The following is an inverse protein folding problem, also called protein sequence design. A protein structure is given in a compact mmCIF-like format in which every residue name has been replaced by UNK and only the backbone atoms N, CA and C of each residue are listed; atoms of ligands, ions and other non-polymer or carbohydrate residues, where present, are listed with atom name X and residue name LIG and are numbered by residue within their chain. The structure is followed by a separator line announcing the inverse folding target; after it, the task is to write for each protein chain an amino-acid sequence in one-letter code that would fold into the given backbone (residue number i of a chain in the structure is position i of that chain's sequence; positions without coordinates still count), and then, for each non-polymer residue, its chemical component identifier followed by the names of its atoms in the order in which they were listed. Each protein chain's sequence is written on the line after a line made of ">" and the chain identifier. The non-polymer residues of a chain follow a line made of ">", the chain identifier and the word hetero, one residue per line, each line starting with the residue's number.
data_IF_789040785712
#
_entry.id   IF_789040785712
#
_cell.length_a   1.000
_cell.length_b   1.000
_cell.length_c   1.000
_cell.angle_alpha   90.00
_cell.angle_beta   90.00
_cell.angle_gamma   90.00
#
_symmetry.space_group_name_H-M   'P 1'
#
loop_
_entity.id
_entity.type
_entity.pdbx_description
1 polymer ?
#
# COMPACT_ATOMS: atom_id res chain seq x y z
N UNK A 1 -39.16 -7.33 66.69
CA UNK A 1 -38.88 -6.14 65.11
C UNK A 1 -37.94 -6.68 64.26
N UNK A 2 -38.92 -7.36 63.17
CA UNK A 2 -37.82 -7.94 62.06
C UNK A 2 -37.05 -6.95 60.97
N UNK A 3 -35.65 -7.06 60.93
CA UNK A 3 -34.73 -6.33 59.70
C UNK A 3 -35.32 -6.43 58.55
N UNK A 4 -35.76 -5.82 57.44
CA UNK A 4 -36.39 -5.62 55.90
C UNK A 4 -34.75 -5.46 55.04
N UNK A 5 -34.29 -6.98 55.02
CA UNK A 5 -33.14 -6.85 54.22
C UNK A 5 -33.61 -6.18 52.65
N UNK A 6 -33.09 -5.21 52.50
CA UNK A 6 -32.97 -4.64 51.28
C UNK A 6 -31.80 -4.95 50.05
N UNK A 7 -32.83 -5.75 49.53
CA UNK A 7 -32.09 -6.22 47.89
C UNK A 7 -31.25 -5.37 47.03
N UNK A 8 -30.28 -4.88 46.83
CA UNK A 8 -29.95 -3.87 46.01
C UNK A 8 -29.69 -4.79 44.62
N UNK A 9 -30.42 -4.36 43.70
CA UNK A 9 -30.14 -4.61 41.67
C UNK A 9 -29.17 -4.09 40.87
N UNK A 10 -27.71 -5.41 41.46
CA UNK A 10 -26.72 -4.76 40.94
C UNK A 10 -27.19 -5.01 39.20
N UNK A 11 -27.09 -3.51 38.30
CA UNK A 11 -27.94 -3.40 37.18
C UNK A 11 -25.81 -3.94 36.06
N UNK A 12 -26.22 -5.18 35.66
CA UNK A 12 -24.91 -5.99 34.90
C UNK A 12 -25.05 -4.59 33.62
N UNK A 13 -24.39 -3.78 33.61
CA UNK A 13 -24.19 -3.41 32.19
C UNK A 13 -23.39 -4.24 31.12
N UNK A 14 -24.48 -4.62 30.57
CA UNK A 14 -23.82 -5.37 29.45
C UNK A 14 -23.39 -4.56 27.79
N UNK A 15 -22.07 -4.76 28.49
CA UNK A 15 -20.89 -4.02 27.19
C UNK A 15 -21.99 -4.30 25.52
N UNK A 16 -22.20 -3.17 24.82
CA UNK A 16 -22.38 -3.26 23.59
C UNK A 16 -21.26 -3.94 22.76
N UNK A 17 -21.86 -5.33 22.14
CA UNK A 17 -20.87 -5.86 20.89
C UNK A 17 -21.07 -5.17 19.99
N UNK A 18 -19.68 -4.73 19.62
CA UNK A 18 -19.55 -3.76 18.06
C UNK A 18 -18.85 -4.86 17.32
N UNK A 19 -20.10 -4.86 16.22
CA UNK A 19 -19.65 -5.61 14.62
C UNK A 19 -18.30 -4.59 14.33
N UNK A 20 -16.83 -5.11 14.42
CA UNK A 20 -15.60 -5.14 13.77
C UNK A 20 -15.96 -4.57 11.83
N UNK A 21 -15.89 -3.82 11.51
CA UNK A 21 -15.64 -4.45 9.99
C UNK A 21 -14.41 -5.19 9.81
N UNK A 22 -15.36 -6.19 8.58
CA UNK A 22 -13.51 -6.76 8.43
C UNK A 22 -12.15 -6.80 8.51
N UNK A 23 -11.04 -6.97 9.65
CA UNK A 23 -9.61 -6.87 9.63
C UNK A 23 -9.01 -7.60 8.62
N UNK A 24 -8.76 -6.78 7.74
CA UNK A 24 -7.33 -7.64 6.59
C UNK A 24 -6.44 -7.96 7.49
N UNK A 25 -5.30 -8.84 7.23
CA UNK A 25 -3.98 -8.93 7.51
C UNK A 25 -3.07 -8.15 6.87
N UNK A 26 -2.80 -7.12 7.78
CA UNK A 26 -1.66 -6.00 7.21
C UNK A 26 -0.72 -7.21 6.41
N UNK A 27 -0.51 -7.73 5.25
CA UNK A 27 0.84 -8.17 4.82
C UNK A 27 1.91 -7.24 4.23
N UNK A 28 2.86 -6.86 4.69
CA UNK A 28 3.86 -6.51 3.94
C UNK A 28 4.90 -6.82 2.95
N UNK A 29 3.61 -7.18 1.63
CA UNK A 29 4.34 -7.23 1.17
C UNK A 29 4.19 -6.00 -0.25
N UNK A 30 5.69 -6.08 -0.70
CA UNK A 30 5.45 -4.60 -1.38
C UNK A 30 4.32 -4.70 -2.55
N UNK A 31 5.26 -4.43 -4.08
CA UNK A 31 4.52 -4.64 -5.41
C UNK A 31 4.08 -6.26 -5.29
N UNK A 32 3.17 -6.36 -5.25
CA UNK A 32 2.40 -7.65 -5.77
C UNK A 32 2.59 -8.88 -7.24
N UNK A 33 2.52 -8.02 -8.16
CA UNK A 33 2.85 -8.09 -9.21
C UNK A 33 4.57 -8.86 -9.46
N UNK A 34 5.08 -8.30 -8.43
CA UNK A 34 7.10 -8.93 -8.17
C UNK A 34 6.80 -9.68 -7.13
N UNK A 35 5.26 -10.59 -6.79
CA UNK A 35 5.44 -11.74 -6.32
C UNK A 35 6.69 -13.34 -6.51
N UNK A 36 7.25 -14.01 -5.91
CA UNK A 36 7.99 -14.99 -6.81
C UNK A 36 9.30 -14.39 -7.03
N UNK A 37 9.62 -13.15 -6.97
CA UNK A 37 10.75 -12.80 -7.49
C UNK A 37 12.35 -13.08 -6.70
N UNK A 38 13.36 -14.06 -6.86
CA UNK A 38 14.51 -14.09 -5.77
C UNK A 38 14.99 -12.71 -5.72
N UNK A 39 15.49 -11.82 -6.83
CA UNK A 39 16.11 -10.22 -6.64
C UNK A 39 15.37 -9.14 -5.89
N UNK A 40 14.17 -9.82 -5.78
CA UNK A 40 13.20 -8.51 -5.38
C UNK A 40 13.82 -7.79 -4.03
N UNK A 41 14.32 -8.49 -3.08
CA UNK A 41 15.10 -7.96 -1.68
C UNK A 41 16.18 -6.88 -2.18
N UNK A 42 16.39 -7.27 -2.90
CA UNK A 42 17.96 -6.38 -3.84
C UNK A 42 17.90 -5.05 -4.05
N UNK A 43 16.71 -5.52 -5.01
CA UNK A 43 15.96 -4.48 -5.84
C UNK A 43 15.76 -3.26 -4.84
N UNK A 44 14.37 -3.77 -3.99
CA UNK A 44 13.71 -2.86 -3.37
C UNK A 44 15.13 -2.14 -2.19
N UNK A 45 16.02 -2.44 -1.53
CA UNK A 45 17.03 -1.99 -0.78
C UNK A 45 17.44 -1.00 -1.66
N UNK A 46 17.96 -1.15 -3.07
CA UNK A 46 18.49 -0.74 -4.10
C UNK A 46 17.82 0.95 -4.19
N UNK A 47 16.65 0.71 -4.59
CA UNK A 47 15.75 1.70 -4.91
C UNK A 47 15.26 2.39 -3.41
N UNK A 48 14.89 1.88 -1.84
CA UNK A 48 15.33 2.58 -0.67
C UNK A 48 16.79 3.52 -0.62
N UNK A 49 17.68 3.01 -0.43
CA UNK A 49 18.88 3.96 -0.93
C UNK A 49 18.89 5.00 -1.84
N UNK A 50 18.46 4.99 -2.83
CA UNK A 50 18.38 5.82 -3.70
C UNK A 50 17.13 6.89 -3.58
N UNK A 51 16.39 6.72 -3.09
CA UNK A 51 15.33 7.55 -2.51
C UNK A 51 15.71 8.59 -1.07
N UNK A 52 16.49 7.58 -0.12
CA UNK A 52 16.94 8.34 0.80
C UNK A 52 18.00 9.27 0.32
N UNK A 53 18.52 8.85 -0.80
CA UNK A 53 19.84 10.17 -1.68
C UNK A 53 19.12 10.80 -1.69
N UNK A 54 17.80 10.84 -2.85
CA UNK A 54 17.05 11.68 -3.15
C UNK A 54 16.31 12.32 -2.10
N UNK A 55 15.57 12.12 -1.26
CA UNK A 55 15.13 13.14 -0.08
C UNK A 55 16.32 13.60 0.74
N UNK A 56 17.61 13.57 1.11
CA UNK A 56 18.29 13.79 1.51
C UNK A 56 19.22 15.14 0.37
N UNK A 57 19.05 15.27 -0.96
CA UNK A 57 19.06 16.08 -1.92
C UNK A 57 18.20 17.22 -1.84
N UNK A 58 16.99 16.90 -1.39
CA UNK A 58 15.49 17.97 -1.60
C UNK A 58 14.50 17.13 -2.46
N UNK A 59 15.08 16.25 -3.48
CA UNK A 59 14.07 15.77 -4.40
C UNK A 59 13.23 14.53 -4.22
N UNK A 60 12.46 15.02 -2.69
CA UNK A 60 11.59 13.81 -2.82
C UNK A 60 10.67 13.26 -3.79
N UNK A 61 11.47 11.88 -4.16
CA UNK A 61 10.38 11.74 -5.40
C UNK A 61 9.92 10.18 -4.82
N UNK A 62 8.37 9.76 -5.17
CA UNK A 62 7.85 8.55 -4.73
C UNK A 62 8.00 7.59 -5.96
N UNK A 63 8.02 6.65 -5.82
CA UNK A 63 8.54 5.10 -6.15
C UNK A 63 7.79 4.15 -6.21
N UNK A 64 7.16 3.91 -7.44
CA UNK A 64 6.11 3.11 -7.92
C UNK A 64 6.57 1.87 -7.95
N UNK A 65 7.86 1.53 -7.31
CA UNK A 65 9.07 0.24 -7.66
C UNK A 65 9.06 -0.43 -6.10
N UNK A 66 8.66 0.84 -5.50
CA UNK A 66 8.61 0.32 -3.75
C UNK A 66 6.74 0.12 -3.41
N UNK A 67 6.16 1.03 -4.02
CA UNK A 67 4.70 0.59 -3.85
C UNK A 67 3.91 -0.30 -3.78
N UNK A 68 2.99 -0.47 -2.96
CA UNK A 68 2.02 -1.41 -3.42
C UNK A 68 0.93 -1.35 -4.63
N UNK A 69 0.83 -2.27 -5.35
CA UNK A 69 -0.19 -2.26 -6.98
C UNK A 69 -1.17 -1.40 -6.17
N UNK A 70 -2.02 -1.40 -5.37
CA UNK A 70 -3.31 -0.76 -5.07
C UNK A 70 -2.92 0.93 -4.87
N UNK A 71 -1.79 1.14 -4.32
CA UNK A 71 -1.26 2.88 -4.03
C UNK A 71 -1.11 3.11 -5.08
N UNK A 72 -0.31 2.37 -6.01
CA UNK A 72 0.15 2.79 -7.44
C UNK A 72 -0.57 3.15 -8.19
N UNK A 73 -1.39 2.49 -8.60
CA UNK A 73 -3.23 2.81 -9.14
C UNK A 73 -3.73 4.09 -8.74
N UNK A 74 -4.12 4.34 -7.33
CA UNK A 74 -4.30 5.69 -7.33
C UNK A 74 -3.27 6.69 -7.24
N UNK A 75 -2.07 6.80 -7.05
CA UNK A 75 -1.25 7.87 -7.45
C UNK A 75 -1.30 8.16 -8.99
N UNK A 76 -1.60 7.19 -10.09
CA UNK A 76 -1.69 7.37 -10.98
C UNK A 76 -3.03 8.11 -11.47
N UNK A 77 -4.30 7.75 -10.86
CA UNK A 77 -5.20 8.46 -11.13
C UNK A 77 -5.29 9.70 -10.36
N UNK A 78 -4.16 10.46 -9.61
CA UNK A 78 -4.34 11.26 -9.26
C UNK A 78 -3.10 12.21 -10.09
N UNK A 79 -2.48 12.15 -10.55
CA UNK A 79 -1.55 12.64 -11.60
C UNK A 79 -0.31 12.60 -10.51
N UNK A 80 -0.31 11.80 -9.34
CA UNK A 80 1.10 12.11 -8.52
C UNK A 80 2.33 11.13 -8.64
N UNK A 81 2.45 10.25 -9.64
CA UNK A 81 3.59 9.72 -10.20
C UNK A 81 4.18 10.40 -11.01
N UNK A 82 4.40 11.17 -10.90
CA UNK A 82 5.96 11.64 -11.06
C UNK A 82 6.23 12.23 -12.33
N UNK A 83 5.77 11.50 -13.07
CA UNK A 83 5.44 11.78 -14.61
C UNK A 83 5.00 12.10 -15.18
N UNK A 84 4.57 13.33 -16.35
CA UNK A 84 3.82 13.43 -17.25
C UNK A 84 3.10 13.06 -18.21
N UNK A 85 1.85 12.89 -18.42
CA UNK A 85 0.86 12.14 -19.24
C UNK A 85 1.47 11.37 -20.34
N UNK A 86 2.43 12.95 -20.94
CA UNK A 86 2.70 12.66 -22.28
C UNK A 86 4.08 11.71 -22.27
N UNK A 87 4.92 11.90 -21.55
CA UNK A 87 6.24 11.16 -21.41
C UNK A 87 5.81 9.72 -21.14
N UNK A 88 4.60 9.40 -19.94
CA UNK A 88 4.38 7.84 -19.69
C UNK A 88 3.27 7.03 -21.11
N UNK A 89 2.62 8.14 -22.23
CA UNK A 89 2.67 7.85 -23.22
C UNK A 89 3.21 6.87 -23.98
N UNK A 90 4.76 7.97 -24.25
CA UNK A 90 5.27 7.56 -24.95
C UNK A 90 6.53 6.54 -24.78
N UNK A 91 6.57 6.20 -23.29
CA UNK A 91 7.25 5.04 -22.84
C UNK A 91 6.35 3.63 -22.84
N UNK A 92 5.36 3.58 -23.13
CA UNK A 92 4.19 2.71 -23.09
C UNK A 92 4.36 2.32 -24.97
N UNK A 93 4.20 3.48 -25.83
CA UNK A 93 4.25 3.38 -27.57
C UNK A 93 5.81 2.49 -27.55
N UNK A 94 6.92 3.16 -26.68
CA UNK A 94 8.16 2.51 -27.26
C UNK A 94 7.99 0.66 -26.69
N UNK A 95 7.51 0.60 -25.54
CA UNK A 95 7.31 -0.89 -25.11
C UNK A 95 6.62 -1.52 -26.16
N UNK A 96 5.45 -0.91 -26.35
CA UNK A 96 4.81 -1.54 -26.69
C UNK A 96 5.40 -1.99 -28.41
N UNK A 97 6.15 -1.49 -29.24
CA UNK A 97 7.05 -1.77 -30.23
C UNK A 97 8.18 -2.95 -30.15
N UNK A 98 8.88 -2.87 -28.61
CA UNK A 98 9.94 -3.81 -28.57
C UNK A 98 9.09 -5.21 -28.11
N UNK A 99 7.57 -5.35 -27.77
CA UNK A 99 6.66 -6.65 -27.55
C UNK A 99 6.62 -6.81 -28.69
N UNK A 100 6.51 -6.04 -30.05
CA UNK A 100 5.56 -6.42 -31.51
C UNK A 100 7.20 -7.47 -32.17
N UNK A 101 7.81 -6.45 -32.03
CA UNK A 101 9.14 -7.17 -32.68
C UNK A 101 10.08 -8.26 -31.62
N UNK A 102 9.73 -8.64 -30.69
CA UNK A 102 9.78 -9.42 -29.97
C UNK A 102 9.30 -11.40 -30.35
N UNK A 103 7.98 -10.83 -31.05
CA UNK A 103 7.49 -11.71 -31.57
C UNK A 103 6.95 -11.70 -32.67
N UNK A 104 8.45 -11.46 -33.28
CA UNK A 104 8.68 -11.72 -34.54
C UNK A 104 9.59 -12.77 -34.99
#
# INVERSE_FOLDING_TARGET
>A
MSPTLRLVARRTFAAPQVRSFQTSRIAFVGKESALHNEDRAEEAERVKHEQIRKQKEGKGEWHDELASDSESIIKADRGEAGKSTSETIKELQKEGEKMANKKK
#
